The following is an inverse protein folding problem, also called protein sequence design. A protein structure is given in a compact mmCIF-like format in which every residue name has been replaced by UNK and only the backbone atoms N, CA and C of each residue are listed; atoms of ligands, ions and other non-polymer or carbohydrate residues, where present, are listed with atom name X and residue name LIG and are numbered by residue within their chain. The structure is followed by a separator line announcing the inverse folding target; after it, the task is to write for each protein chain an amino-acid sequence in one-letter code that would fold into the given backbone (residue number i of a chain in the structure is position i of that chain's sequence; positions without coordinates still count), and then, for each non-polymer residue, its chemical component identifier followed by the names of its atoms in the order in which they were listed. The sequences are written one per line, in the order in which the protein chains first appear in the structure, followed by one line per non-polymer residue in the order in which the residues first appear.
data_IF_045589398447
#
_entry.id   IF_045589398447
#
_cell.length_a   1.000
_cell.length_b   1.000
_cell.length_c   1.000
_cell.angle_alpha   90.00
_cell.angle_beta   90.00
_cell.angle_gamma   90.00
#
_symmetry.space_group_name_H-M   'P 1'
#
loop_
_entity.id
_entity.type
_entity.pdbx_description
1 polymer ?
#
# COMPACT_ATOMS: atom_id res chain seq x y z
N UNK A 1 47.25 -2.39 1.16
CA UNK A 1 47.50 -1.44 0.34
C UNK A 1 46.51 -0.78 -0.39
N UNK A 2 45.73 0.02 -0.64
CA UNK A 2 45.12 0.84 -1.56
C UNK A 2 44.33 2.04 -0.77
N UNK A 3 44.76 3.20 -2.21
CA UNK A 3 44.56 4.93 -1.53
C UNK A 3 43.26 4.92 -1.58
N UNK A 4 42.90 5.76 -0.75
CA UNK A 4 41.53 5.92 -1.27
C UNK A 4 41.82 7.84 -1.87
N UNK A 5 41.41 7.77 -2.92
CA UNK A 5 41.09 9.03 -3.67
C UNK A 5 40.14 9.82 -3.50
N UNK A 6 39.67 11.08 -3.54
CA UNK A 6 38.90 12.02 -2.88
C UNK A 6 38.05 12.35 -4.53
N UNK A 7 37.10 12.05 -4.72
CA UNK A 7 36.41 12.32 -5.86
C UNK A 7 35.98 14.07 -5.93
N UNK A 8 36.84 15.01 -7.56
CA UNK A 8 36.82 16.31 -7.87
C UNK A 8 35.26 16.58 -7.53
N UNK A 9 35.34 18.31 -7.83
CA UNK A 9 34.33 19.18 -8.06
C UNK A 9 33.82 20.07 -9.02
N UNK A 10 32.98 20.11 -9.07
CA UNK A 10 32.55 21.37 -10.69
C UNK A 10 32.05 20.44 -11.84
N UNK A 11 31.04 20.82 -12.90
CA UNK A 11 30.08 22.13 -12.88
C UNK A 11 29.46 21.24 -14.39
N UNK A 12 28.55 21.93 -14.18
CA UNK A 12 26.88 21.81 -15.20
C UNK A 12 27.27 22.65 -16.50
N UNK A 13 26.73 22.34 -17.41
CA UNK A 13 26.40 22.28 -18.80
C UNK A 13 25.22 22.59 -19.06
N UNK A 14 24.17 23.83 -19.49
CA UNK A 14 22.68 23.79 -20.07
C UNK A 14 22.85 23.96 -21.37
N UNK A 15 21.68 23.63 -22.17
CA UNK A 15 20.59 23.80 -23.35
C UNK A 15 20.00 22.83 -23.51
N UNK A 16 18.93 23.59 -24.53
CA UNK A 16 18.16 24.86 -24.99
C UNK A 16 16.91 24.05 -25.78
N UNK A 17 15.98 24.92 -25.54
CA UNK A 17 14.43 25.23 -26.70
C UNK A 17 14.09 24.10 -27.90
N UNK A 18 12.99 23.85 -28.67
CA UNK A 18 13.09 23.41 -29.57
C UNK A 18 11.00 24.07 -29.37
N UNK A 19 10.49 24.18 -30.36
CA UNK A 19 9.03 24.84 -30.73
C UNK A 19 8.81 24.20 -32.26
N UNK A 20 7.74 23.99 -32.55
CA UNK A 20 6.88 24.27 -33.78
C UNK A 20 5.58 24.18 -34.17
N UNK A 21 5.19 25.14 -35.01
CA UNK A 21 4.08 25.52 -35.43
C UNK A 21 2.70 24.92 -36.29
N UNK A 22 1.95 24.84 -36.38
CA UNK A 22 0.42 24.73 -37.22
C UNK A 22 0.52 24.10 -38.48
N UNK A 23 -0.76 23.01 -38.72
CA UNK A 23 -1.83 24.47 -39.16
C UNK A 23 -2.80 23.31 -39.90
N UNK A 24 -4.07 23.38 -39.58
CA UNK A 24 -5.42 23.35 -40.65
C UNK A 24 -6.86 22.88 -40.07
N UNK A 25 -7.70 23.05 -40.63
CA UNK A 25 -9.12 22.80 -40.80
C UNK A 25 -10.00 23.07 -41.83
N UNK A 26 -11.16 22.03 -41.75
CA UNK A 26 -12.31 21.99 -42.51
C UNK A 26 -13.57 21.32 -41.45
N UNK A 27 -14.54 22.03 -42.11
CA UNK A 27 -15.93 21.74 -41.50
C UNK A 27 -16.89 21.66 -42.96
N UNK A 28 -17.61 20.85 -43.05
CA UNK A 28 -19.38 21.16 -42.83
C UNK A 28 -20.33 19.79 -43.03
N UNK A 29 -21.16 19.96 -42.84
CA UNK A 29 -22.51 20.90 -42.36
C UNK A 29 -23.83 20.45 -41.70
N UNK A 30 -24.59 21.05 -41.20
CA UNK A 30 -25.82 21.11 -40.36
C UNK A 30 -26.83 20.47 -40.98
N UNK A 31 -27.47 19.61 -40.57
CA UNK A 31 -29.39 18.98 -40.77
C UNK A 31 -30.61 19.51 -39.83
N UNK A 32 -31.16 19.46 -39.54
CA UNK A 32 -32.73 19.79 -39.02
C UNK A 32 -33.76 19.33 -40.23
N UNK A 33 -34.85 18.31 -40.25
CA UNK A 33 -36.33 18.43 -39.17
C UNK A 33 -36.86 17.50 -38.93
N UNK A 34 -38.03 17.34 -37.86
CA UNK A 34 -39.36 17.19 -38.02
C UNK A 34 -40.02 16.73 -36.83
N UNK A 35 -41.20 17.64 -36.08
CA UNK A 35 -42.15 16.94 -34.86
C UNK A 35 -43.00 16.26 -35.24
N UNK A 36 -43.30 15.44 -35.06
CA UNK A 36 -44.69 14.68 -34.75
C UNK A 36 -45.34 14.50 -33.56
N UNK A 37 -46.53 14.78 -33.20
CA UNK A 37 -47.06 15.26 -31.91
C UNK A 37 -47.75 13.41 -31.88
N UNK A 38 -47.46 13.05 -30.43
CA UNK A 38 -48.70 12.00 -29.92
C UNK A 38 -49.16 12.07 -28.64
N UNK A 39 -50.77 12.09 -29.10
CA UNK A 39 -50.94 12.20 -27.68
C UNK A 39 -51.56 10.90 -27.28
N UNK A 40 -51.59 10.76 -26.08
CA UNK A 40 -52.48 9.53 -25.53
C UNK A 40 -53.97 9.47 -24.73
N UNK A 41 -54.29 8.45 -24.71
CA UNK A 41 -55.43 8.22 -24.30
C UNK A 41 -55.38 8.55 -23.41
N UNK A 42 -57.25 8.98 -22.23
CA UNK A 42 -57.06 9.35 -20.35
C UNK A 42 -57.41 8.36 -19.98
N UNK A 43 -56.58 8.17 -19.00
CA UNK A 43 -56.82 6.99 -17.80
C UNK A 43 -56.60 7.88 -16.08
N UNK A 44 -57.74 7.49 -15.69
CA UNK A 44 -58.45 7.25 -14.39
C UNK A 44 -57.64 7.89 -13.31
N UNK A 45 -58.16 8.97 -12.56
CA UNK A 45 -57.80 9.42 -11.24
C UNK A 45 -57.37 8.14 -10.22
N UNK A 46 -56.57 7.67 -10.14
CA UNK A 46 -56.25 7.15 -8.53
C UNK A 46 -54.88 7.84 -7.82
N UNK A 47 -55.01 8.37 -6.43
CA UNK A 47 -53.77 9.08 -5.89
C UNK A 47 -52.59 7.96 -5.70
N UNK A 48 -51.14 8.40 -6.09
CA UNK A 48 -50.27 7.82 -5.61
C UNK A 48 -50.10 7.98 -4.40
N UNK A 49 -49.64 6.23 -3.60
CA UNK A 49 -49.55 6.11 -2.18
C UNK A 49 -47.86 7.30 -1.62
N UNK A 50 -47.80 7.63 -0.59
CA UNK A 50 -46.72 8.65 -0.55
C UNK A 50 -45.49 7.80 -0.40
N UNK A 51 -44.59 8.59 -0.57
CA UNK A 51 -43.47 7.62 -0.65
C UNK A 51 -43.03 7.21 0.38
N UNK A 52 -42.22 6.45 0.48
CA UNK A 52 -41.29 5.98 1.97
C UNK A 52 -40.71 7.17 2.26
N UNK A 53 -40.59 7.24 3.74
CA UNK A 53 -39.48 8.40 4.51
C UNK A 53 -38.31 7.65 3.23
N UNK A 54 -37.34 8.76 3.47
CA UNK A 54 -35.23 9.17 2.84
C UNK A 54 -35.16 7.86 4.33
N UNK A 55 -34.21 7.26 3.71
CA UNK A 55 -33.34 6.52 4.43
C UNK A 55 -32.69 7.65 5.61
N UNK A 56 -32.23 7.00 6.59
CA UNK A 56 -32.06 7.80 7.82
C UNK A 56 -30.65 8.70 7.01
N UNK A 57 -30.34 9.60 7.26
CA UNK A 57 -29.36 9.87 6.61
C UNK A 57 -28.02 9.56 6.42
N UNK A 58 -27.78 8.80 5.54
CA UNK A 58 -26.14 8.61 5.09
C UNK A 58 -25.39 9.60 5.18
N UNK A 59 -24.50 9.91 6.13
CA UNK A 59 -23.52 10.80 6.31
C UNK A 59 -22.88 10.70 5.56
N UNK A 60 -22.56 11.74 4.63
CA UNK A 60 -21.43 12.11 3.68
C UNK A 60 -20.61 11.27 3.72
N UNK A 61 -19.94 9.93 3.81
CA UNK A 61 -19.00 9.37 3.97
C UNK A 61 -18.32 9.15 2.22
N UNK A 62 -17.82 10.10 2.08
CA UNK A 62 -17.08 9.81 0.93
C UNK A 62 -16.43 8.62 0.60
N UNK A 63 -16.59 7.42 0.79
CA UNK A 63 -15.90 6.27 0.72
C UNK A 63 -14.92 6.44 -0.25
N UNK A 64 -13.42 6.13 0.25
CA UNK A 64 -12.30 6.36 -0.81
C UNK A 64 -12.39 5.05 -1.44
N UNK A 65 -12.81 5.58 -2.97
CA UNK A 65 -12.36 4.08 -3.46
C UNK A 65 -10.74 3.41 -3.43
N UNK A 66 -10.39 2.42 -3.40
CA UNK A 66 -9.29 1.49 -3.05
C UNK A 66 -8.57 1.79 -4.26
N UNK A 67 -8.93 2.28 -5.33
CA UNK A 67 -8.12 2.74 -6.56
C UNK A 67 -8.76 3.73 -7.40
N UNK A 68 -9.39 4.91 -6.80
CA UNK A 68 -9.68 6.51 -7.13
C UNK A 68 -8.56 7.66 -6.49
N UNK A 69 -8.07 7.84 -8.01
CA UNK A 69 -7.06 8.65 -7.77
C UNK A 69 -7.35 9.84 -6.81
N UNK A 70 -6.90 9.91 -5.56
CA UNK A 70 -7.11 11.26 -4.46
C UNK A 70 -6.11 12.28 -5.78
N UNK A 71 -7.40 13.42 -5.46
CA UNK A 71 -6.59 14.80 -6.44
C UNK A 71 -5.45 15.60 -5.89
N UNK A 72 -4.97 14.76 -4.45
CA UNK A 72 -3.87 15.22 -3.70
C UNK A 72 -2.67 14.63 -4.14
N UNK A 73 -1.62 15.26 -4.11
CA UNK A 73 0.07 14.41 -4.07
C UNK A 73 0.17 13.32 -3.35
N UNK A 74 0.26 12.29 -3.76
CA UNK A 74 0.41 10.82 -3.33
C UNK A 74 1.31 9.57 -3.32
N UNK A 75 1.61 9.15 -3.09
CA UNK A 75 2.34 8.21 -3.36
C UNK A 75 1.59 6.95 -3.79
N UNK A 76 1.95 6.25 -5.20
CA UNK A 76 1.07 5.14 -5.25
C UNK A 76 1.28 3.69 -5.55
N UNK A 77 2.10 3.16 -4.48
CA UNK A 77 3.07 2.16 -4.53
C UNK A 77 2.49 1.04 -4.87
N UNK A 78 3.45 0.70 -6.03
CA UNK A 78 3.09 -0.94 -6.86
C UNK A 78 3.43 -1.95 -6.19
N UNK A 79 2.67 -3.17 -5.53
CA UNK A 79 3.39 -4.47 -5.12
C UNK A 79 2.72 -5.41 -5.95
N UNK A 80 3.88 -5.59 -7.01
CA UNK A 80 3.72 -6.56 -7.74
C UNK A 80 4.56 -7.98 -7.44
N UNK A 81 3.32 -8.99 -7.57
CA UNK A 81 3.64 -10.87 -7.44
C UNK A 81 4.77 -11.14 -8.03
N UNK A 82 5.58 -11.85 -7.45
CA UNK A 82 6.84 -12.75 -8.62
C UNK A 82 6.16 -14.04 -9.10
N UNK A 83 5.24 -14.28 -10.49
CA UNK A 83 4.72 -15.64 -10.49
C UNK A 83 5.90 -16.91 -10.81
N UNK A 84 7.55 -16.40 -10.81
CA UNK A 84 8.37 -17.90 -10.95
C UNK A 84 9.44 -17.64 -9.96
N UNK A 85 9.18 -16.85 -9.06
CA UNK A 85 10.09 -16.39 -7.51
C UNK A 85 8.82 -15.85 -6.06
N UNK A 86 9.38 -16.86 -4.86
CA UNK A 86 8.63 -16.34 -3.97
C UNK A 86 8.74 -14.53 -3.33
N UNK A 87 7.87 -14.26 -3.38
CA UNK A 87 8.15 -12.86 -3.16
C UNK A 87 7.52 -12.12 -4.21
N UNK A 88 8.05 -10.46 -4.26
CA UNK A 88 7.29 -8.94 -4.69
C UNK A 88 8.39 -8.13 -4.86
N UNK A 89 8.07 -7.09 -6.29
CA UNK A 89 8.84 -6.39 -6.72
C UNK A 89 8.05 -5.13 -6.47
N UNK A 90 8.50 -3.91 -5.61
CA UNK A 90 7.81 -3.02 -5.00
C UNK A 90 8.02 -1.82 -6.07
N UNK A 91 7.22 -1.12 -6.75
CA UNK A 91 7.69 0.22 -7.24
C UNK A 91 7.05 1.11 -7.06
N UNK A 92 7.60 2.63 -7.02
CA UNK A 92 7.08 3.90 -6.46
C UNK A 92 5.58 4.26 -7.28
N UNK A 93 5.40 3.34 -8.53
CA UNK A 93 4.33 4.04 -9.39
C UNK A 93 4.12 2.62 -10.04
N UNK A 94 2.86 2.75 -11.38
CA UNK A 94 3.10 1.44 -11.87
C UNK A 94 3.75 2.20 -13.35
N UNK A 95 4.12 3.76 -13.47
CA UNK A 95 4.80 3.74 -14.67
C UNK A 95 6.36 3.57 -14.51
N UNK A 96 6.85 3.65 -13.39
CA UNK A 96 8.75 3.09 -12.46
C UNK A 96 8.33 1.59 -12.81
N UNK A 97 7.28 0.85 -12.85
CA UNK A 97 7.21 -0.67 -13.15
C UNK A 97 7.08 -0.86 -14.92
N UNK A 98 6.33 -0.31 -15.44
CA UNK A 98 6.54 -0.10 -16.77
C UNK A 98 7.51 0.22 -17.75
N UNK A 99 8.33 1.51 -17.02
CA UNK A 99 9.70 1.59 -17.69
C UNK A 99 10.48 0.48 -16.71
N UNK A 100 10.91 0.66 -16.17
CA UNK A 100 11.73 -0.58 -15.72
C UNK A 100 11.67 -1.74 -16.35
N UNK A 101 10.85 -2.49 -17.16
CA UNK A 101 10.58 -3.94 -17.87
C UNK A 101 11.12 -3.09 -19.07
N UNK A 102 10.84 -1.84 -19.80
CA UNK A 102 11.65 -1.30 -20.86
C UNK A 102 12.86 -1.22 -20.78
N UNK A 103 13.69 -0.80 -19.39
CA UNK A 103 14.98 -0.15 -19.03
C UNK A 103 15.55 -1.49 -19.15
N UNK A 104 15.09 -2.27 -17.82
CA UNK A 104 16.12 -3.58 -17.76
C UNK A 104 16.87 -4.10 -18.37
N UNK A 105 17.22 -3.91 -19.82
CA UNK A 105 18.20 -4.58 -20.94
C UNK A 105 18.49 -3.64 -22.21
N UNK A 106 18.34 -2.22 -21.44
CA UNK A 106 18.75 -1.48 -22.23
C UNK A 106 20.31 -0.94 -22.17
N UNK A 107 20.64 -0.73 -23.29
CA UNK A 107 22.29 0.13 -23.15
C UNK A 107 22.54 1.37 -23.80
N UNK A 108 21.17 2.39 -23.77
CA UNK A 108 20.95 3.62 -24.39
C UNK A 108 22.23 4.35 -23.17
N UNK A 109 22.32 5.02 -22.88
CA UNK A 109 23.42 6.65 -22.06
C UNK A 109 22.39 7.22 -21.39
N UNK A 110 20.87 7.61 -21.75
CA UNK A 110 20.24 8.10 -21.07
C UNK A 110 19.55 7.32 -20.07
N UNK A 111 19.02 5.88 -20.65
CA UNK A 111 17.85 5.18 -19.72
C UNK A 111 18.89 5.04 -18.40
N UNK A 112 20.48 4.76 -18.87
CA UNK A 112 21.34 4.75 -17.57
C UNK A 112 21.31 5.61 -16.57
N UNK A 113 21.43 6.87 -16.74
CA UNK A 113 21.41 7.96 -16.57
C UNK A 113 20.19 8.34 -15.91
N UNK A 114 19.27 7.82 -16.34
CA UNK A 114 17.83 7.75 -15.46
C UNK A 114 17.61 6.64 -14.09
N UNK A 115 18.40 5.59 -14.73
CA UNK A 115 17.94 4.62 -13.80
C UNK A 115 19.27 4.90 -12.56
N UNK A 116 20.36 5.61 -12.52
CA UNK A 116 21.66 6.56 -11.61
C UNK A 116 20.72 7.37 -10.71
N UNK A 117 19.36 7.66 -10.87
CA UNK A 117 18.54 8.70 -10.28
C UNK A 117 17.45 7.78 -9.68
N UNK A 118 17.03 6.81 -9.92
CA UNK A 118 16.49 6.01 -9.53
C UNK A 118 15.45 5.84 -10.31
N UNK A 119 14.60 6.54 -11.60
CA UNK A 119 14.06 6.05 -12.23
C UNK A 119 13.78 5.17 -13.05
N UNK A 120 12.74 4.29 -13.11
CA UNK A 120 12.55 3.43 -13.53
C UNK A 120 13.29 2.13 -12.91
N UNK A 121 13.57 2.33 -11.63
CA UNK A 121 14.64 1.03 -10.74
C UNK A 121 13.27 0.63 -9.54
N UNK A 122 13.13 -1.00 -9.01
CA UNK A 122 12.13 -1.49 -8.20
C UNK A 122 12.58 -0.70 -6.72
N UNK A 123 11.78 0.15 -5.95
CA UNK A 123 12.35 0.51 -4.82
C UNK A 123 12.32 -0.82 -4.12
N UNK A 124 11.44 -1.67 -3.89
CA UNK A 124 12.14 -3.21 -3.31
C UNK A 124 12.17 -4.37 -3.70
N UNK A 125 12.97 -5.11 -3.78
CA UNK A 125 12.78 -7.08 -3.87
C UNK A 125 12.77 -7.25 -2.18
N UNK A 126 11.20 -7.94 -2.43
CA UNK A 126 10.63 -8.73 -1.09
C UNK A 126 10.59 -9.94 -1.31
N UNK A 127 11.54 -10.85 -0.65
CA UNK A 127 11.61 -12.09 -0.79
C UNK A 127 10.99 -13.19 0.96
N UNK A 128 10.37 -13.75 0.21
CA UNK A 128 9.29 -14.66 0.88
C UNK A 128 10.23 -16.07 1.60
N UNK A 129 9.67 -16.20 2.54
CA UNK A 129 10.54 -17.51 2.83
C UNK A 129 9.18 -18.87 2.84
N UNK A 130 9.57 -19.48 1.93
CA UNK A 130 8.87 -20.63 1.75
C UNK A 130 8.92 -21.80 2.98
N UNK A 131 9.78 -21.39 3.89
CA UNK A 131 9.84 -22.72 5.11
C UNK A 131 9.14 -22.31 6.18
N UNK A 132 8.39 -23.30 6.46
CA UNK A 132 7.25 -22.99 7.36
C UNK A 132 7.40 -23.07 8.42
N UNK A 133 8.68 -23.69 9.26
CA UNK A 133 9.16 -23.64 10.85
C UNK A 133 9.78 -22.64 10.61
N UNK A 134 10.43 -21.68 9.48
CA UNK A 134 11.64 -20.43 9.62
C UNK A 134 10.76 -19.61 9.80
N UNK A 135 11.77 -18.73 11.24
CA UNK A 135 10.74 -17.28 12.14
C UNK A 135 10.73 -16.19 10.96
N UNK A 136 11.94 -16.50 10.00
CA UNK A 136 12.25 -15.29 9.23
C UNK A 136 10.64 -15.40 7.66
N UNK A 137 9.98 -14.03 7.70
CA UNK A 137 8.86 -14.24 7.23
C UNK A 137 8.89 -13.35 6.26
N UNK A 138 9.67 -12.48 5.89
CA UNK A 138 10.21 -11.83 4.53
C UNK A 138 11.14 -11.06 4.78
N UNK A 139 12.17 -10.99 3.80
CA UNK A 139 13.14 -10.07 3.41
C UNK A 139 13.20 -9.41 2.59
N UNK A 140 12.76 -7.84 2.51
CA UNK A 140 13.45 -6.39 2.01
C UNK A 140 14.43 -5.69 1.84
N UNK A 141 15.04 -6.05 0.57
CA UNK A 141 16.14 -5.88 0.22
C UNK A 141 16.09 -4.16 -0.98
N UNK A 142 16.11 -3.35 -0.36
CA UNK A 142 16.66 -1.65 -1.00
C UNK A 142 17.54 -1.94 -1.59
N UNK A 143 16.82 -1.25 -3.07
CA UNK A 143 17.77 -1.14 -4.50
C UNK A 143 18.65 0.21 -4.57
N UNK A 144 19.91 0.14 -4.61
CA UNK A 144 20.57 1.82 -4.28
C UNK A 144 21.40 1.22 -5.50
N UNK A 145 20.57 2.02 -6.86
CA UNK A 145 21.59 2.47 -8.35
C UNK A 145 22.91 3.42 -7.61
N UNK A 146 23.88 3.42 -8.71
CA UNK A 146 25.23 3.85 -8.39
C UNK A 146 25.59 5.25 -9.80
N UNK A 147 26.22 5.49 -9.95
CA UNK A 147 26.79 6.09 -10.80
C UNK A 147 28.04 5.57 -11.59
N UNK A 148 28.48 4.67 -10.63
CA UNK A 148 29.67 3.96 -10.67
C UNK A 148 29.37 2.72 -11.80
N UNK A 149 28.58 2.16 -12.02
CA UNK A 149 28.25 1.07 -12.91
C UNK A 149 26.27 1.19 -13.34
N UNK A 150 26.56 0.39 -14.89
CA UNK A 150 25.17 0.41 -15.01
C UNK A 150 24.16 -0.30 -14.25
N UNK A 151 23.01 0.36 -13.52
CA UNK A 151 22.27 -0.34 -12.47
C UNK A 151 22.02 -1.87 -12.82
N UNK A 152 22.57 -2.73 -11.81
CA UNK A 152 22.28 -4.22 -11.96
C UNK A 152 21.52 -4.72 -10.85
N UNK A 153 20.07 -5.33 -11.12
CA UNK A 153 19.24 -6.06 -10.53
C UNK A 153 19.46 -6.95 -9.68
N UNK A 154 20.54 -7.67 -10.10
CA UNK A 154 20.84 -8.99 -9.23
C UNK A 154 21.88 -8.49 -7.88
N UNK A 155 22.91 -7.44 -8.40
CA UNK A 155 23.75 -6.58 -7.30
C UNK A 155 23.35 -5.42 -6.47
N UNK A 156 22.47 -4.44 -7.03
CA UNK A 156 22.30 -3.19 -6.10
C UNK A 156 21.74 -2.84 -5.41
N UNK A 157 21.45 -3.69 -4.26
CA UNK A 157 21.00 -3.66 -2.91
C UNK A 157 21.15 -4.04 -1.81
N UNK A 158 20.68 -3.97 -0.79
CA UNK A 158 21.10 -4.35 0.80
C UNK A 158 20.00 -4.85 1.18
N UNK A 159 20.13 -6.04 2.39
CA UNK A 159 18.78 -5.74 3.29
C UNK A 159 18.58 -5.09 4.33
N UNK A 160 17.40 -4.36 3.47
CA UNK A 160 17.22 -3.19 4.39
C UNK A 160 16.08 -3.28 5.26
N UNK A 161 14.99 -4.60 4.89
CA UNK A 161 14.61 -5.07 6.55
C UNK A 161 14.17 -6.11 6.19
N UNK A 162 14.70 -7.00 7.47
CA UNK A 162 13.92 -8.41 8.32
C UNK A 162 12.83 -8.50 8.83
N UNK A 163 11.76 -9.26 8.20
CA UNK A 163 10.71 -9.51 8.98
C UNK A 163 10.75 -10.61 9.70
N UNK A 164 10.89 -11.00 11.35
CA UNK A 164 10.27 -12.33 11.88
C UNK A 164 8.31 -12.45 12.00
N UNK A 165 8.48 -13.74 12.37
CA UNK A 165 7.08 -13.90 12.25
C UNK A 165 6.78 -14.66 13.83
N UNK A 166 6.31 -14.17 14.82
CA UNK A 166 6.01 -15.30 16.29
C UNK A 166 4.68 -15.14 16.09
N UNK A 167 4.19 -16.84 16.85
CA UNK A 167 2.48 -17.27 16.55
C UNK A 167 2.38 -17.31 18.35
N UNK A 168 1.65 -16.25 18.45
CA UNK A 168 0.71 -16.54 19.98
C UNK A 168 -0.99 -16.79 19.96
N UNK A 169 -1.19 -16.76 21.35
CA UNK A 169 -2.81 -17.02 21.08
C UNK A 169 -3.40 -15.88 21.18
N UNK A 170 -4.29 -15.73 20.45
CA UNK A 170 -4.95 -14.30 20.04
C UNK A 170 -4.80 -13.51 19.38
N UNK A 171 -3.14 -13.95 18.53
CA UNK A 171 -2.55 -12.37 17.47
C UNK A 171 -1.09 -13.27 17.35
N UNK A 172 -0.82 -12.71 16.35
CA UNK A 172 1.11 -13.06 15.58
C UNK A 172 1.10 -11.36 15.86
N UNK A 173 2.71 -11.47 16.34
CA UNK A 173 3.39 -10.42 16.12
C UNK A 173 4.19 -10.58 14.62
N UNK A 174 4.75 -9.80 14.49
CA UNK A 174 5.53 -8.85 13.47
C UNK A 174 6.63 -8.08 13.91
N UNK A 175 8.19 -8.76 13.43
CA UNK A 175 9.42 -7.99 14.23
C UNK A 175 9.79 -7.46 12.57
N UNK A 176 9.85 -6.08 12.30
CA UNK A 176 10.81 -5.53 12.00
C UNK A 176 12.02 -5.07 11.70
N UNK A 177 12.90 -5.64 11.63
CA UNK A 177 14.28 -4.99 11.93
C UNK A 177 15.37 -4.41 10.85
N UNK A 178 14.81 -3.05 11.08
CA UNK A 178 15.49 -1.86 9.89
C UNK A 178 16.76 -1.91 9.80
N UNK A 179 17.67 -1.24 9.11
CA UNK A 179 19.21 -1.32 8.41
C UNK A 179 18.66 -0.32 7.45
N UNK A 180 18.46 1.00 8.14
CA UNK A 180 18.75 2.36 6.74
C UNK A 180 19.69 2.27 5.97
N UNK A 181 20.66 2.44 6.73
CA UNK A 181 22.31 2.20 5.74
C UNK A 181 23.01 1.25 6.88
N UNK A 182 23.35 0.47 5.36
CA UNK A 182 24.15 -0.91 6.39
C UNK A 182 25.74 -0.56 6.67
N UNK A 183 26.46 0.48 6.53
CA UNK A 183 27.46 1.12 6.72
C UNK A 183 27.35 1.95 7.91
N UNK A 184 26.13 2.24 8.61
CA UNK A 184 25.86 2.77 9.80
C UNK A 184 25.21 2.06 10.82
N UNK A 185 25.31 1.07 11.49
CA UNK A 185 24.60 0.13 12.28
C UNK A 185 23.59 0.68 13.50
N UNK A 186 24.37 1.93 13.83
CA UNK A 186 23.32 2.93 14.65
C UNK A 186 21.70 3.48 14.55
N UNK A 187 22.01 3.42 13.48
CA UNK A 187 20.85 3.76 12.91
C UNK A 187 19.40 2.57 12.82
N UNK A 188 20.06 1.73 13.13
CA UNK A 188 18.95 0.23 13.04
C UNK A 188 18.10 0.12 14.30
N UNK A 189 16.86 0.28 13.42
CA UNK A 189 15.52 0.04 14.69
C UNK A 189 14.73 -1.23 14.52
N UNK A 190 13.90 -0.95 15.40
CA UNK A 190 12.65 -2.00 15.45
C UNK A 190 11.32 -1.59 15.52
N UNK A 191 10.54 -2.47 14.42
CA UNK A 191 9.34 -2.11 14.72
C UNK A 191 8.66 -3.80 14.90
N UNK A 192 7.25 -3.49 16.00
CA UNK A 192 6.62 -4.65 16.26
C UNK A 192 5.28 -4.44 15.65
N UNK A 193 4.59 -5.13 14.85
CA UNK A 193 3.07 -4.82 14.78
C UNK A 193 2.08 -6.17 15.20
N UNK A 194 1.52 -6.32 15.96
CA UNK A 194 0.75 -6.78 16.75
C UNK A 194 -0.83 -6.92 15.52
N UNK A 195 -1.05 -7.92 15.56
CA UNK A 195 -2.00 -9.07 14.07
C UNK A 195 -2.89 -9.70 14.99
N UNK A 196 -4.00 -9.43 15.53
CA UNK A 196 -4.85 -9.69 16.12
C UNK A 196 -5.21 -10.99 14.91
N UNK A 197 -5.53 -12.29 15.92
CA UNK A 197 -6.10 -13.56 15.14
C UNK A 197 -7.47 -13.84 14.72
N UNK A 198 -8.44 -12.66 14.60
CA UNK A 198 -9.42 -12.81 14.21
C UNK A 198 -10.26 -11.37 14.19
N UNK A 199 -9.96 -10.17 15.03
CA UNK A 199 -10.59 -9.22 14.47
C UNK A 199 -9.96 -8.31 13.44
N UNK A 200 -9.99 -7.32 13.14
CA UNK A 200 -9.19 -6.88 11.85
C UNK A 200 -8.77 -5.77 11.84
N UNK A 201 -7.96 -6.09 13.09
CA UNK A 201 -6.84 -4.95 13.32
C UNK A 201 -5.50 -5.50 13.61
N UNK A 202 -4.63 -4.50 12.83
CA UNK A 202 -3.58 -5.07 13.42
C UNK A 202 -2.53 -3.37 13.58
N UNK A 203 -2.14 -3.59 14.91
CA UNK A 203 -1.53 -1.95 15.55
C UNK A 203 -0.07 -2.29 15.82
N UNK A 204 0.58 -1.15 15.95
CA UNK A 204 2.64 -0.66 16.05
C UNK A 204 2.29 0.20 16.45
N UNK A 205 3.55 0.36 16.76
CA UNK A 205 3.94 2.22 17.68
C UNK A 205 4.81 2.29 17.08
N UNK A 206 4.86 3.47 16.36
CA UNK A 206 6.36 3.67 15.47
C UNK A 206 6.63 5.46 16.00
N UNK A 207 7.74 6.18 16.09
CA UNK A 207 8.54 7.39 16.45
C UNK A 207 7.16 7.78 17.45
N UNK A 208 6.67 6.83 18.52
CA UNK A 208 5.80 7.59 19.80
C UNK A 208 4.02 7.70 19.38
N UNK A 209 3.64 6.96 18.28
CA UNK A 209 2.76 7.62 17.87
C UNK A 209 2.12 6.12 17.59
N UNK A 210 0.58 5.73 17.79
CA UNK A 210 0.06 4.26 17.76
C UNK A 210 -0.63 4.48 16.67
N UNK A 211 -0.29 3.54 15.65
CA UNK A 211 -1.04 2.92 14.10
C UNK A 211 -1.82 2.03 14.25
N UNK A 212 -2.78 1.80 13.25
CA UNK A 212 -3.24 0.74 13.32
C UNK A 212 -3.61 0.52 11.72
N UNK A 213 -3.61 -0.55 11.18
CA UNK A 213 -4.33 -1.17 9.86
C UNK A 213 -5.48 -2.01 10.20
N UNK A 214 -6.51 -1.77 9.30
CA UNK A 214 -7.84 -2.43 9.80
C UNK A 214 -8.29 -3.07 7.94
N UNK A 215 -8.63 -4.53 8.30
CA UNK A 215 -8.64 -5.09 7.78
C UNK A 215 -10.20 -5.39 7.20
N UNK A 216 -10.51 -4.17 5.81
CA UNK A 216 -12.05 -4.38 5.43
C UNK A 216 -12.71 -5.44 4.28
N UNK A 217 -11.11 -6.28 3.92
CA UNK A 217 -12.16 -7.76 3.24
C UNK A 217 -13.46 -8.10 3.19
N UNK A 218 -13.84 -7.91 4.46
CA UNK A 218 -14.86 -8.95 5.22
C UNK A 218 -15.57 -8.03 4.90
N UNK A 219 -16.09 -7.08 4.98
CA UNK A 219 -17.56 -5.83 4.54
C UNK A 219 -17.82 -6.69 3.61
N UNK A 220 -19.98 -6.15 3.90
CA UNK A 220 -20.28 -6.80 2.68
C UNK A 220 -20.43 -6.53 1.81
N UNK A 221 -20.47 -7.04 0.39
CA UNK A 221 -20.47 -6.88 -1.08
C UNK A 221 -18.89 -6.17 -1.09
N UNK A 222 -17.94 -5.83 -0.31
CA UNK A 222 -16.56 -5.38 -0.65
C UNK A 222 -15.83 -5.44 -1.86
N UNK A 223 -16.12 -6.26 -2.68
CA UNK A 223 -15.25 -7.23 -3.35
C UNK A 223 -16.08 -6.48 -4.87
N UNK A 224 -17.21 -6.79 -4.89
CA UNK A 224 -18.79 -6.46 -5.79
C UNK A 224 -18.18 -4.57 -6.30
N UNK A 225 -18.25 -3.99 -4.57
CA UNK A 225 -18.32 -2.38 -4.45
C UNK A 225 -16.97 -1.89 -5.44
N UNK A 226 -15.93 -2.42 -4.58
CA UNK A 226 -14.16 -2.18 -5.13
C UNK A 226 -13.70 -2.88 -5.91
N UNK A 227 -14.40 -3.73 -6.35
CA UNK A 227 -13.78 -5.09 -7.49
C UNK A 227 -11.75 -5.30 -7.33
N UNK A 228 -11.84 -5.23 -5.68
CA UNK A 228 -10.76 -5.77 -5.17
C UNK A 228 -10.57 -7.25 -4.07
N UNK A 229 -10.11 -7.91 -4.45
CA UNK A 229 -9.50 -8.90 -3.64
C UNK A 229 -10.19 -8.91 -1.94
N UNK A 230 -9.15 -7.76 -1.60
CA UNK A 230 -9.23 -7.62 -0.25
C UNK A 230 -8.51 -6.24 -0.24
N UNK A 231 -8.62 -5.58 1.18
CA UNK A 231 -8.18 -4.39 1.14
C UNK A 231 -8.48 -3.83 2.57
N UNK A 232 -7.14 -3.01 3.28
CA UNK A 232 -6.71 -2.14 4.37
C UNK A 232 -7.32 -0.49 4.32
N UNK A 233 -7.08 -0.16 5.49
CA UNK A 233 -6.94 1.12 5.97
C UNK A 233 -6.16 1.33 6.88
N UNK A 234 -5.20 2.52 7.09
CA UNK A 234 -4.12 2.80 8.04
C UNK A 234 -4.77 3.48 8.72
N UNK A 235 -4.35 3.88 9.60
CA UNK A 235 -5.40 5.31 10.70
C UNK A 235 -4.29 5.51 12.10
N UNK A 236 -4.37 6.74 12.10
CA UNK A 236 -3.80 6.93 13.67
C UNK A 236 -4.46 7.02 14.64
N UNK A 237 -4.32 6.31 16.14
CA UNK A 237 -4.92 6.08 17.07
C UNK A 237 -4.85 7.43 17.89
N UNK A 238 -5.62 7.85 17.93
CA UNK A 238 -6.01 9.26 19.60
C UNK A 238 -5.78 8.66 20.85
N UNK A 239 -5.60 9.29 21.59
CA UNK A 239 -5.02 8.85 23.00
C UNK A 239 -6.43 8.04 23.85
N UNK A 240 -6.20 7.13 24.26
CA UNK A 240 -7.49 6.52 25.22
C UNK A 240 -8.39 5.67 23.91
N UNK A 241 -7.63 5.61 22.64
CA UNK A 241 -8.58 4.89 22.02
C UNK A 241 -7.71 3.44 22.40
N UNK A 242 -8.37 2.14 22.49
CA UNK A 242 -8.35 0.75 22.64
C UNK A 242 -7.27 0.51 21.77
N UNK A 243 -5.94 -0.03 21.90
CA UNK A 243 -4.95 -0.92 21.11
C UNK A 243 -4.59 -1.91 21.66
N UNK A 244 -3.99 -2.91 20.52
CA UNK A 244 -3.51 -4.39 21.10
C UNK A 244 -2.32 -4.10 21.22
N UNK A 245 -1.33 -2.50 21.33
CA UNK A 245 -0.27 -2.71 22.12
C UNK A 245 -0.25 -1.69 23.73
N UNK A 246 -1.52 -1.83 24.16
CA UNK A 246 -1.72 -1.30 25.41
C UNK A 246 -1.07 -1.97 26.57
N UNK A 247 -0.90 -3.17 26.31
CA UNK A 247 -0.43 -3.81 27.16
C UNK A 247 1.42 -4.52 26.95
N UNK A 248 1.55 -3.33 25.76
CA UNK A 248 3.20 -4.11 25.43
C UNK A 248 4.03 -3.01 26.31
N UNK A 249 5.26 -3.67 26.47
CA UNK A 249 6.47 -3.09 27.03
C UNK A 249 7.47 -2.46 26.48
N UNK A 250 7.14 -2.32 25.44
CA UNK A 250 8.10 -1.50 24.36
C UNK A 250 9.26 -2.40 23.72
N UNK A 251 9.19 -3.30 24.59
CA UNK A 251 10.56 -4.45 23.91
C UNK A 251 10.50 -5.10 23.53
N UNK A 252 9.67 -6.38 23.74
CA UNK A 252 9.45 -7.62 23.70
C UNK A 252 8.46 -7.95 22.57
N UNK A 253 8.31 -9.43 22.11
CA UNK A 253 7.34 -9.39 21.06
C UNK A 253 6.38 -9.93 21.46
N UNK A 254 6.24 -9.71 22.91
CA UNK A 254 4.74 -10.20 23.41
C UNK A 254 4.04 -9.14 23.88
N UNK A 255 2.29 -9.26 24.18
CA UNK A 255 1.91 -8.64 25.16
C UNK A 255 1.74 -9.31 26.51
N UNK A 256 1.62 -8.27 27.38
CA UNK A 256 1.82 -8.60 28.94
C UNK A 256 0.39 -9.00 29.33
N UNK A 257 0.13 -10.85 29.73
CA UNK A 257 -1.31 -11.12 29.78
C UNK A 257 -1.67 -10.93 30.96
N UNK A 258 -1.02 -10.23 31.97
CA UNK A 258 -1.50 -9.61 33.32
C UNK A 258 -2.06 -8.42 33.50
N UNK A 259 -1.98 -7.79 32.01
CA UNK A 259 -2.64 -6.42 32.40
C UNK A 259 -3.89 -7.05 31.44
N UNK A 260 -4.71 -6.25 31.17
CA UNK A 260 -6.59 -6.26 30.80
C UNK A 260 -6.16 -5.60 29.31
N UNK A 261 -6.05 -6.65 28.09
CA UNK A 261 -6.62 -5.78 26.95
C UNK A 261 -7.89 -6.14 26.18
N UNK A 262 -8.84 -5.14 25.86
CA UNK A 262 -10.19 -5.14 25.48
C UNK A 262 -10.14 -6.16 24.07
N UNK A 263 -9.06 -6.40 23.08
CA UNK A 263 -9.51 -6.97 21.73
C UNK A 263 -8.98 -8.65 22.98
N UNK A 264 -8.29 -9.27 23.25
CA UNK A 264 -7.16 -9.97 23.77
C UNK A 264 -8.62 -10.89 24.70
N UNK A 265 -8.71 -9.85 25.74
CA UNK A 265 -10.26 -10.67 26.68
C UNK A 265 -11.38 -11.45 25.48
N UNK A 266 -11.85 -12.46 26.22
CA UNK A 266 -12.84 -13.40 25.68
C UNK A 266 -12.32 -13.96 24.27
N UNK A 267 -10.94 -14.03 23.88
CA UNK A 267 -10.55 -14.60 22.53
C UNK A 267 -11.44 -15.91 22.31
N UNK A 268 -11.83 -16.45 22.93
CA UNK A 268 -12.73 -17.94 22.57
C UNK A 268 -14.14 -17.57 21.94
N UNK A 269 -14.66 -16.49 23.16
CA UNK A 269 -15.88 -15.97 22.05
C UNK A 269 -16.08 -15.65 20.93
N UNK A 270 -14.72 -14.09 20.48
CA UNK A 270 -14.76 -13.85 19.29
C UNK A 270 -14.66 -14.88 18.53
N UNK A 271 -14.11 -15.51 18.46
CA UNK A 271 -13.25 -16.64 17.77
C UNK A 271 -14.90 -17.15 17.02
N UNK A 272 -15.63 -17.58 18.28
CA UNK A 272 -16.84 -18.41 17.13
C UNK A 272 -17.56 -16.98 16.53
N UNK A 273 -17.62 -15.79 16.71
CA UNK A 273 -18.07 -14.51 16.13
C UNK A 273 -18.19 -14.57 15.08
N UNK A 274 -18.98 -14.66 14.11
CA UNK A 274 -18.64 -14.11 12.51
C UNK A 274 -18.98 -12.58 12.61
N UNK A 275 -19.56 -11.73 13.82
CA UNK A 275 -19.65 -11.04 13.22
C UNK A 275 -18.21 -10.05 14.45
N UNK A 276 -17.02 -10.29 14.53
CA UNK A 276 -15.93 -9.99 15.36
C UNK A 276 -15.19 -9.83 14.32
N UNK A 277 -15.34 -10.87 12.88
CA UNK A 277 -14.46 -10.53 11.61
C UNK A 277 -14.60 -9.49 10.95
N UNK A 278 -15.70 -8.92 10.94
CA UNK A 278 -15.91 -7.47 10.22
C UNK A 278 -15.22 -5.70 11.60
N UNK A 279 -15.11 -4.94 10.53
CA UNK A 279 -14.50 -3.92 11.08
C UNK A 279 -15.71 -3.05 11.70
N UNK A 280 -15.07 -2.37 12.46
CA UNK A 280 -16.31 -1.67 13.61
C UNK A 280 -15.61 0.34 13.47
N UNK A 281 -16.72 1.06 13.45
CA UNK A 281 -16.25 2.27 13.66
C UNK A 281 -15.03 2.50 14.82
N UNK A 282 -15.44 1.98 15.77
CA UNK A 282 -14.46 2.46 16.60
C UNK A 282 -12.60 1.82 16.64
N UNK A 283 -13.00 1.23 15.37
CA UNK A 283 -11.49 0.78 14.81
C UNK A 283 -10.60 2.13 14.47
N UNK A 284 -11.31 2.77 13.91
CA UNK A 284 -10.76 3.63 13.10
C UNK A 284 -10.66 4.78 13.74
N UNK A 285 -9.70 5.63 13.69
CA UNK A 285 -9.14 6.79 13.78
C UNK A 285 -9.59 8.09 13.43
N UNK A 286 -9.59 9.06 13.59
CA UNK A 286 -9.73 10.69 12.83
C UNK A 286 -9.88 10.98 11.76
N UNK A 287 -8.21 10.27 11.41
CA UNK A 287 -7.94 10.42 9.78
C UNK A 287 -7.50 9.45 9.40
N UNK A 288 -7.55 8.54 8.31
CA UNK A 288 -7.39 7.90 7.31
C UNK A 288 -6.03 8.28 6.59
N UNK A 289 -4.72 7.71 6.65
CA UNK A 289 -3.83 8.33 5.62
C UNK A 289 -3.29 7.05 4.90
N UNK A 290 -3.65 5.91 4.81
CA UNK A 290 -3.62 5.03 3.83
C UNK A 290 -4.26 3.79 3.48
N UNK A 291 -4.18 3.83 1.81
CA UNK A 291 -4.92 2.38 1.83
C UNK A 291 -4.31 1.84 0.64
N UNK A 292 -4.38 -0.18 1.47
CA UNK A 292 -3.95 -0.91 0.54
C UNK A 292 -5.12 -1.97 0.01
N UNK A 293 -4.86 -2.27 -1.40
CA UNK A 293 -5.72 -2.89 -2.12
C UNK A 293 -5.02 -3.98 -3.29
N UNK A 294 -5.70 -4.83 -3.31
CA UNK A 294 -5.49 -6.10 -4.44
C UNK A 294 -6.55 -6.25 -5.16
N UNK A 295 -6.38 -6.20 -6.71
CA UNK A 295 -7.07 -5.78 -7.90
C UNK A 295 -7.91 -7.28 -7.80
N UNK A 296 -9.24 -7.55 -8.02
CA UNK A 296 -9.57 -8.82 -8.09
C UNK A 296 -9.48 -9.50 -9.74
N UNK A 297 -9.27 -8.96 -10.59
CA UNK A 297 -9.52 -9.83 -12.23
C UNK A 297 -9.02 -8.82 -13.71
N UNK A 298 -8.69 -7.61 -13.61
CA UNK A 298 -8.61 -7.22 -15.00
C UNK A 298 -7.67 -6.91 -15.46
N UNK A 299 -6.14 -6.06 -14.76
CA UNK A 299 -5.06 -6.14 -15.16
C UNK A 299 -3.88 -6.68 -14.75
N UNK A 300 -3.38 -7.74 -14.20
CA UNK A 300 -2.24 -7.88 -13.90
C UNK A 300 -2.79 -9.15 -12.66
N UNK A 301 -2.50 -10.66 -12.45
CA UNK A 301 -2.29 -11.61 -11.24
C UNK A 301 -1.61 -11.01 -10.99
N UNK A 302 -2.10 -10.78 -9.38
CA UNK A 302 -1.26 -10.35 -8.04
C UNK A 302 -0.80 -9.19 -7.62
N UNK A 303 -1.44 -8.29 -8.20
CA UNK A 303 -1.07 -6.89 -8.09
C UNK A 303 -2.19 -6.18 -6.83
N UNK A 304 -0.70 -5.53 -6.34
CA UNK A 304 -1.57 -4.49 -5.00
C UNK A 304 -0.85 -3.04 -5.26
N UNK A 305 -1.89 -1.95 -4.79
CA UNK A 305 -1.30 -0.91 -4.93
C UNK A 305 -1.33 -0.59 -3.23
N UNK A 306 -0.42 0.73 -2.63
CA UNK A 306 -0.70 1.10 -2.10
C UNK A 306 -0.63 2.62 -1.55
N UNK A 307 -1.46 3.09 -1.55
CA UNK A 307 -1.91 4.80 -1.59
C UNK A 307 -1.48 5.27 -0.25
N UNK A 308 -0.14 6.02 -0.22
CA UNK A 308 0.38 7.28 0.96
C UNK A 308 -0.26 8.66 0.77
N UNK A 309 -0.89 8.82 1.48
CA UNK A 309 -0.93 10.60 1.75
C UNK A 309 -0.28 11.36 2.46
N UNK A 310 0.17 12.23 1.22
CA UNK A 310 1.78 12.70 1.68
C UNK A 310 1.13 14.37 2.39
N UNK A 311 0.06 15.00 2.19
CA UNK A 311 -0.53 16.38 3.27
C UNK A 311 -1.03 16.41 4.35
N UNK A 312 -1.05 15.26 4.51
CA UNK A 312 -1.37 15.32 6.26
C UNK A 312 -0.10 15.22 6.81
N UNK A 313 0.65 15.12 6.38
CA UNK A 313 2.33 15.01 7.58
C UNK A 313 3.01 16.32 7.43
N UNK A 314 2.39 17.07 7.05
CA UNK A 314 3.03 18.64 7.14
C UNK A 314 3.99 18.82 6.88
N UNK A 315 4.86 17.38 5.41
CA UNK A 315 5.88 18.03 4.24
C UNK A 315 5.64 19.61 4.04
N UNK A 316 5.83 20.54 3.60
CA UNK A 316 5.96 21.81 3.29
C UNK A 316 5.90 21.81 1.90
N UNK A 317 5.49 22.44 1.37
CA UNK A 317 4.75 22.73 -0.36
C UNK A 317 6.15 23.59 -0.79
N UNK A 318 7.28 23.10 -0.04
CA UNK A 318 8.63 23.39 -0.64
C UNK A 318 9.57 22.47 -1.20
N UNK A 319 9.14 20.94 -0.90
CA UNK A 319 10.19 20.17 -1.13
C UNK A 319 9.62 19.87 -2.53
N UNK A 320 10.90 19.63 -3.75
CA UNK A 320 10.92 19.09 -4.70
C UNK A 320 10.17 17.80 -4.90
N UNK A 321 9.72 16.94 -4.39
CA UNK A 321 9.35 15.97 -4.02
C UNK A 321 9.46 14.75 -5.92
N UNK A 322 10.57 14.54 -5.90
CA UNK A 322 10.34 13.69 -7.33
C UNK A 322 9.67 12.35 -7.27
N UNK A 323 8.30 12.30 -7.53
CA UNK A 323 7.73 11.13 -7.51
C UNK A 323 8.16 9.68 -8.09
N UNK A 324 8.72 10.34 -8.91
CA UNK A 324 9.89 9.13 -9.58
C UNK A 324 10.60 8.24 -8.94
N UNK A 325 11.71 8.79 -8.53
CA UNK A 325 12.89 8.33 -7.89
C UNK A 325 12.49 7.40 -6.99
N UNK A 326 12.94 6.73 -6.66
CA UNK A 326 13.14 5.66 -5.25
C UNK A 326 13.83 6.33 -4.03
N UNK A 327 14.74 7.31 -4.41
CA UNK A 327 15.69 8.29 -3.46
C UNK A 327 14.66 9.36 -2.80
N UNK A 328 13.73 9.68 -3.07
CA UNK A 328 12.48 10.59 -2.85
C UNK A 328 11.70 10.36 -1.53
N UNK A 329 11.07 9.06 -1.81
CA UNK A 329 10.66 8.21 -0.63
C UNK A 329 11.24 8.49 0.57
N UNK A 330 10.79 9.05 1.75
CA UNK A 330 10.94 9.48 3.46
C UNK A 330 10.76 7.98 3.99
N UNK A 331 11.57 7.61 5.34
CA UNK A 331 11.93 6.47 6.01
C UNK A 331 10.83 6.29 6.66
N UNK A 332 9.77 7.04 6.73
CA UNK A 332 8.40 7.09 7.15
C UNK A 332 7.70 6.09 6.50
N UNK A 333 7.79 6.54 4.64
CA UNK A 333 6.71 5.82 3.94
C UNK A 333 7.41 4.34 3.73
N UNK A 334 8.98 4.10 3.64
CA UNK A 334 9.51 3.08 3.62
C UNK A 334 9.33 1.98 4.54
N UNK A 335 8.90 2.20 6.04
CA UNK A 335 8.39 1.78 7.13
C UNK A 335 7.29 1.21 6.68
N UNK A 336 5.71 2.28 6.26
CA UNK A 336 4.19 2.19 5.83
C UNK A 336 4.33 1.15 4.91
N UNK A 337 5.31 0.83 3.85
CA UNK A 337 5.14 -0.18 2.38
C UNK A 337 5.71 -1.41 3.28
N UNK A 338 6.79 -1.45 3.82
CA UNK A 338 7.24 -3.10 4.68
C UNK A 338 6.33 -3.67 4.90
N UNK A 339 5.52 -2.71 6.27
CA UNK A 339 4.25 -3.31 7.23
C UNK A 339 3.31 -3.38 6.28
N UNK A 340 2.66 -2.83 5.01
CA UNK A 340 1.62 -2.94 3.89
C UNK A 340 1.69 -4.30 3.48
N UNK A 341 2.96 -4.56 2.66
CA UNK A 341 3.81 -5.94 2.01
C UNK A 341 2.96 -6.77 2.89
N UNK A 342 3.70 -7.05 4.41
CA UNK A 342 3.36 -7.86 5.41
C UNK A 342 1.81 -8.51 5.07
N UNK A 343 1.06 -7.14 5.73
CA UNK A 343 -0.93 -7.66 5.88
C UNK A 343 -0.89 -8.07 4.42
N UNK A 344 -0.15 -7.99 2.91
CA UNK A 344 -0.63 -8.68 1.47
C UNK A 344 -0.53 -9.88 1.99
N UNK A 345 1.10 -10.14 2.46
CA UNK A 345 1.47 -11.35 2.13
C UNK A 345 0.61 -12.45 3.60
N UNK A 346 0.07 -11.79 4.52
CA UNK A 346 -0.73 -12.40 4.73
C UNK A 346 -2.21 -12.58 4.63
N UNK A 347 -2.72 -11.84 3.45
CA UNK A 347 -3.79 -12.10 2.77
C UNK A 347 -3.45 -13.22 1.60
N UNK A 348 -2.22 -13.19 1.23
CA UNK A 348 -2.03 -14.23 -0.32
C UNK A 348 -2.07 -15.83 0.24
N UNK A 349 -1.38 -15.67 1.79
CA UNK A 349 -1.34 -17.17 2.68
C UNK A 349 -2.65 -17.66 3.33
N UNK A 350 -3.64 -16.80 3.22
CA UNK A 350 -5.19 -17.26 3.49
C UNK A 350 -5.88 -17.43 2.13
N UNK A 351 -5.85 -16.76 1.40
CA UNK A 351 -6.36 -17.17 0.25
C UNK A 351 -5.87 -18.93 -0.84
N UNK A 352 -4.28 -18.71 -0.56
CA UNK A 352 -3.71 -20.08 -0.96
C UNK A 352 -4.46 -21.32 0.45
N UNK A 353 -4.33 -21.27 0.90
CA UNK A 353 -5.07 -21.97 2.18
C UNK A 353 -6.27 -22.34 1.93
N UNK A 354 -7.27 -21.34 1.28
CA UNK A 354 -8.56 -21.62 0.95
C UNK A 354 -8.86 -22.08 -0.04
N UNK A 355 -7.67 -22.08 -0.75
CA UNK A 355 -7.70 -22.48 -2.56
C UNK A 355 -7.00 -23.77 -2.36
N UNK A 356 -6.40 -24.20 -1.76
CA UNK A 356 -6.23 -25.54 -1.57
C UNK A 356 -7.10 -26.30 -0.98
N UNK A 357 -7.96 -26.30 0.07
CA UNK A 357 -9.15 -26.93 0.71
C UNK A 357 -9.93 -27.09 -0.26
N UNK A 358 -10.36 -25.90 -0.98
CA UNK A 358 -11.35 -26.11 -2.28
C UNK A 358 -11.12 -27.27 -3.35
N UNK A 359 -9.77 -27.46 -3.14
CA UNK A 359 -9.27 -28.33 -4.59
C UNK A 359 -9.18 -29.61 -3.70
N UNK A 360 -9.03 -30.11 -2.13
CA UNK A 360 -8.77 -31.17 -1.66
C UNK A 360 -10.44 -31.46 -1.32
N UNK A 361 -11.56 -30.85 -1.22
CA UNK A 361 -12.63 -31.09 -1.35
C UNK A 361 -13.21 -31.48 -2.55
#
# INVERSE_FOLDING_TARGET
MSKQDSPPDYTNRASDNYNPHETDNSIPPAFTPNSLEVHPPPFSLSSPPPPPPPPPDQHNFHVPAYFQNQITPAWTIVINNRFWTDGFRIFVSEDASNKFDAFKKSKNPEIIQLQEQGIGVPLFKAITSYIPLATKFITFRRYVPTNLHPFDIDKDYYDYCIVKRKLHVGYDSYIFEFTPDPKQPKLNFQVILFSHSVLPIHDYIYKGERHRWIDESNLRRFKELWQVKYGFKHTYLIDGQPALTDNWDGQSDKLNKNKKNPYLDNFFKMKFSISSRYPKPEYYGPHCTDTLGEAEAFFKLGYAELKIDDLGKGYSQNDDVNYESIFSIPEEELVTICIATVLKRQKDIEEEKKNRRRRAN
#
